data_IF_208910852976
#
_entry.id   IF_208910852976
#
_cell.length_a   1.000
_cell.length_b   1.000
_cell.length_c   1.000
_cell.angle_alpha   90.00
_cell.angle_beta   90.00
_cell.angle_gamma   90.00
#
_symmetry.space_group_name_H-M   'P 1'
#
loop_
_entity.id
_entity.type
_entity.pdbx_description
1 polymer ?
#
# COMPACT_ATOMS: atom_id res chain seq x y z
N UNK A 1 64.66 -11.87 -15.65
CA UNK A 1 63.43 -12.25 -16.50
C UNK A 1 62.51 -12.66 -14.96
N UNK A 2 62.04 -11.88 -14.68
CA UNK A 2 60.99 -12.08 -13.43
C UNK A 2 60.21 -11.17 -13.20
N UNK A 3 59.06 -11.27 -14.66
CA UNK A 3 57.69 -9.90 -14.59
C UNK A 3 56.48 -10.68 -15.03
N UNK A 4 55.97 -11.92 -14.57
CA UNK A 4 54.52 -12.25 -14.93
C UNK A 4 54.25 -12.91 -13.81
N UNK A 5 53.38 -12.59 -13.08
CA UNK A 5 52.75 -13.30 -12.08
C UNK A 5 51.64 -12.33 -10.97
N UNK A 6 51.56 -11.26 -10.81
CA UNK A 6 51.21 -10.53 -10.49
C UNK A 6 49.62 -9.86 -10.62
N UNK A 7 49.30 -9.94 -11.98
CA UNK A 7 48.28 -9.25 -12.58
C UNK A 7 47.10 -10.33 -13.08
N UNK A 8 47.66 -11.48 -12.76
CA UNK A 8 46.40 -12.60 -13.03
C UNK A 8 45.64 -12.77 -11.59
N UNK A 9 46.29 -13.27 -10.48
CA UNK A 9 45.70 -13.37 -8.92
C UNK A 9 44.53 -12.12 -8.43
N UNK A 10 44.81 -10.81 -8.54
CA UNK A 10 44.19 -9.51 -8.44
C UNK A 10 43.05 -9.45 -9.46
N UNK A 11 42.98 -10.01 -10.65
CA UNK A 11 41.95 -10.49 -11.18
C UNK A 11 40.99 -11.60 -10.82
N UNK A 12 41.62 -12.62 -10.64
CA UNK A 12 41.03 -13.55 -10.08
C UNK A 12 40.25 -13.11 -8.78
N UNK A 13 41.12 -12.40 -7.77
CA UNK A 13 40.27 -12.08 -6.48
C UNK A 13 39.01 -10.90 -6.69
N UNK A 14 39.12 -10.35 -7.70
CA UNK A 14 37.87 -9.68 -7.89
C UNK A 14 37.05 -10.23 -8.31
N UNK A 15 37.47 -10.84 -9.24
CA UNK A 15 36.00 -12.05 -9.77
C UNK A 15 35.66 -12.79 -9.11
N UNK A 16 35.88 -13.37 -8.09
CA UNK A 16 35.23 -14.18 -6.98
C UNK A 16 34.74 -12.97 -6.36
N UNK A 17 35.17 -12.29 -5.68
CA UNK A 17 34.58 -11.13 -4.88
C UNK A 17 33.50 -10.44 -5.88
N UNK A 18 33.62 -10.16 -7.16
CA UNK A 18 32.13 -10.02 -7.14
C UNK A 18 30.55 -11.60 -7.92
N UNK A 19 31.28 -12.72 -7.80
CA UNK A 19 30.62 -14.38 -7.71
C UNK A 19 30.10 -13.89 -6.53
N UNK A 20 30.63 -13.73 -5.51
CA UNK A 20 30.55 -13.79 -3.88
C UNK A 20 29.80 -12.98 -4.00
N UNK A 21 29.53 -11.16 -4.48
CA UNK A 21 28.55 -10.33 -4.18
C UNK A 21 27.25 -10.67 -4.99
N UNK A 22 27.21 -11.51 -6.14
CA UNK A 22 26.09 -11.59 -6.85
C UNK A 22 25.33 -12.83 -6.10
N UNK A 23 26.02 -14.04 -5.67
CA UNK A 23 25.24 -15.77 -4.83
C UNK A 23 24.91 -14.55 -3.78
N UNK A 24 25.31 -13.36 -3.00
CA UNK A 24 24.99 -12.86 -1.55
C UNK A 24 23.20 -12.53 -2.40
N UNK A 25 23.22 -11.67 -3.22
CA UNK A 25 22.06 -10.97 -3.65
C UNK A 25 20.83 -12.21 -4.04
N UNK A 26 20.68 -13.35 -4.73
CA UNK A 26 20.34 -14.43 -5.05
C UNK A 26 19.75 -15.10 -3.43
N UNK A 27 20.40 -14.83 -2.28
CA UNK A 27 19.74 -16.16 -1.35
C UNK A 27 19.40 -15.23 -0.51
N UNK A 28 18.84 -13.94 -0.54
CA UNK A 28 18.21 -13.05 0.39
C UNK A 28 16.90 -13.63 0.27
N UNK A 29 15.99 -14.63 1.22
CA UNK A 29 14.82 -15.15 0.87
C UNK A 29 13.91 -13.95 0.55
N UNK A 30 13.15 -14.11 -0.48
CA UNK A 30 11.67 -12.87 -0.95
C UNK A 30 10.93 -12.92 0.09
N UNK A 31 10.95 -13.63 1.53
CA UNK A 31 9.96 -13.27 2.46
C UNK A 31 10.29 -12.71 3.59
N UNK A 32 11.44 -12.01 3.54
CA UNK A 32 12.11 -11.18 4.52
C UNK A 32 11.21 -10.08 4.79
N UNK A 33 10.10 -10.50 6.37
CA UNK A 33 9.43 -9.75 6.58
C UNK A 33 10.52 -8.16 7.13
N UNK A 34 11.62 -7.76 7.59
CA UNK A 34 12.56 -6.99 7.29
C UNK A 34 12.82 -5.96 6.47
N UNK A 35 12.45 -6.38 4.87
CA UNK A 35 12.68 -6.06 3.99
C UNK A 35 11.20 -4.93 4.11
N UNK A 36 9.89 -5.76 4.30
CA UNK A 36 8.71 -4.54 4.49
C UNK A 36 8.79 -4.01 5.29
N UNK A 37 9.21 -3.95 6.71
CA UNK A 37 9.68 -3.06 7.63
C UNK A 37 10.07 -1.92 7.00
N UNK A 38 11.70 -1.70 6.39
CA UNK A 38 12.20 -1.13 6.24
C UNK A 38 11.13 -0.14 5.00
N UNK A 39 11.00 -0.66 4.25
CA UNK A 39 10.33 -0.01 3.01
C UNK A 39 8.52 1.15 3.78
N UNK A 40 8.20 0.74 4.95
CA UNK A 40 7.17 0.78 5.17
C UNK A 40 7.70 2.00 6.42
N UNK A 41 9.14 1.85 7.04
CA UNK A 41 9.11 2.90 7.95
C UNK A 41 9.97 3.89 6.96
N UNK A 42 9.91 3.88 6.34
CA UNK A 42 11.24 4.68 5.07
C UNK A 42 9.79 5.67 4.09
N UNK A 43 8.35 5.20 3.75
CA UNK A 43 7.73 5.77 3.24
C UNK A 43 6.29 6.40 4.18
N UNK A 44 5.63 5.42 4.93
CA UNK A 44 4.59 5.51 5.49
C UNK A 44 4.96 6.23 6.83
N UNK A 45 5.37 5.52 8.20
CA UNK A 45 6.09 6.06 9.51
C UNK A 45 6.42 5.18 10.40
N UNK A 46 6.47 5.03 12.00
CA UNK A 46 7.21 4.38 12.92
C UNK A 46 5.92 3.41 12.77
N UNK A 47 6.74 2.05 13.11
CA UNK A 47 6.30 0.70 13.54
C UNK A 47 6.35 0.53 14.68
N UNK A 48 4.86 0.29 15.16
CA UNK A 48 4.42 -0.13 16.54
C UNK A 48 4.22 -1.30 16.14
N UNK A 49 3.92 -1.84 17.65
CA UNK A 49 3.42 -3.29 18.06
C UNK A 49 2.72 -4.10 17.17
N UNK A 50 1.21 -3.31 16.80
CA UNK A 50 0.07 -3.49 16.10
C UNK A 50 0.41 -3.41 14.61
N UNK A 51 1.42 -2.44 14.34
CA UNK A 51 1.72 -2.04 12.43
C UNK A 51 3.25 -3.35 12.32
N UNK A 52 3.89 -3.85 12.96
CA UNK A 52 4.64 -5.13 13.19
C UNK A 52 4.02 -6.31 13.09
N UNK A 53 2.73 -6.62 13.83
CA UNK A 53 2.17 -7.83 13.59
C UNK A 53 1.83 -7.74 12.35
N UNK A 54 0.57 -6.78 11.51
CA UNK A 54 0.09 -6.54 10.35
C UNK A 54 1.40 -6.40 9.26
N UNK A 55 2.33 -6.23 9.42
CA UNK A 55 3.39 -6.38 8.36
C UNK A 55 3.85 -7.81 8.27
N UNK A 56 3.68 -8.69 9.38
CA UNK A 56 4.35 -10.10 9.65
C UNK A 56 3.22 -10.45 8.74
N UNK A 57 1.97 -10.41 8.67
CA UNK A 57 0.98 -11.29 8.46
C UNK A 57 1.19 -10.76 6.97
N UNK A 58 0.96 -9.58 6.53
CA UNK A 58 1.12 -8.64 5.02
C UNK A 58 2.42 -9.50 4.25
N UNK A 59 3.42 -10.03 5.17
CA UNK A 59 4.55 -10.56 3.98
C UNK A 59 4.77 -11.92 3.87
N UNK A 60 3.54 -12.55 4.55
CA UNK A 60 3.03 -14.37 4.38
C UNK A 60 1.98 -14.19 3.27
N UNK A 61 1.29 -13.08 3.23
CA UNK A 61 -0.02 -13.23 1.97
C UNK A 61 0.60 -12.61 0.57
N UNK A 62 1.62 -11.54 0.70
CA UNK A 62 2.02 -10.75 -0.75
C UNK A 62 3.23 -11.26 -0.85
N UNK A 63 3.69 -10.77 -1.85
CA UNK A 63 5.23 -10.63 -2.61
C UNK A 63 5.96 -9.09 -1.79
N UNK A 64 6.81 -9.01 -1.87
CA UNK A 64 7.34 -7.75 -1.88
C UNK A 64 7.76 -6.84 -2.84
N UNK A 65 7.33 -7.08 -3.50
CA UNK A 65 7.13 -5.94 -5.39
C UNK A 65 5.59 -5.57 -5.52
N UNK A 66 4.61 -6.72 -4.90
CA UNK A 66 3.22 -6.39 -4.53
C UNK A 66 3.26 -5.17 -3.45
N UNK A 67 3.64 -5.50 -2.10
CA UNK A 67 3.66 -4.42 -1.25
C UNK A 67 4.23 -3.60 -1.79
N UNK A 68 5.59 -2.96 -1.68
CA UNK A 68 6.20 -1.73 -2.73
C UNK A 68 5.20 -0.56 -3.49
N UNK A 69 4.66 -2.08 -4.92
CA UNK A 69 3.47 -1.26 -5.22
C UNK A 69 2.63 -0.27 -4.24
N UNK A 70 1.77 -0.84 -3.35
CA UNK A 70 0.74 -0.21 -2.42
C UNK A 70 1.44 0.85 -2.00
N UNK A 71 2.69 0.66 -1.20
CA UNK A 71 3.62 2.23 -0.75
C UNK A 71 3.82 2.92 -1.92
N UNK A 72 3.90 2.92 -3.15
CA UNK A 72 3.93 3.42 -4.16
C UNK A 72 2.96 4.57 -4.85
N UNK A 73 1.67 3.79 -4.47
CA UNK A 73 -0.14 4.37 -4.77
C UNK A 73 0.07 5.42 -4.00
N UNK A 74 0.01 4.69 -2.64
CA UNK A 74 -0.09 5.40 -1.41
C UNK A 74 0.83 6.70 -1.15
N UNK A 75 2.05 6.64 -1.30
CA UNK A 75 2.98 8.13 -1.79
C UNK A 75 2.09 9.32 -2.61
N UNK A 76 2.13 8.50 -3.94
CA UNK A 76 1.70 8.89 -4.49
C UNK A 76 0.56 10.15 -5.40
N UNK A 77 -0.61 9.74 -4.22
CA UNK A 77 -1.87 9.73 -4.12
C UNK A 77 -1.78 10.80 -2.19
N UNK A 78 -0.61 11.03 -1.49
CA UNK A 78 -0.42 11.88 -0.48
C UNK A 78 -0.65 11.08 0.73
N UNK A 79 -1.56 9.74 0.59
CA UNK A 79 -1.95 9.36 1.57
C UNK A 79 -1.17 7.97 2.34
N UNK A 80 0.24 8.69 2.70
CA UNK A 80 0.97 7.66 3.75
C UNK A 80 0.42 7.54 4.91
N UNK A 81 -0.39 6.57 5.02
CA UNK A 81 -1.09 5.73 6.12
C UNK A 81 -1.21 4.40 6.24
N UNK A 82 -1.27 3.27 7.04
CA UNK A 82 -1.56 1.71 7.86
C UNK A 82 -2.95 1.31 6.70
N UNK A 83 -4.15 2.52 6.75
CA UNK A 83 -5.05 2.44 6.39
C UNK A 83 -5.29 2.21 5.19
N UNK A 84 -4.37 3.20 4.41
CA UNK A 84 -4.76 3.81 3.03
C UNK A 84 -3.89 2.26 2.27
N UNK A 85 -2.97 1.89 2.91
CA UNK A 85 -2.21 0.78 2.50
C UNK A 85 -2.61 -0.53 2.53
N UNK A 86 -3.43 -0.81 3.52
CA UNK A 86 -4.07 -1.70 4.23
C UNK A 86 -4.93 -2.08 2.88
N UNK A 87 -6.05 -1.18 2.78
CA UNK A 87 -7.13 -1.17 2.09
C UNK A 87 -6.90 -1.68 0.27
N UNK A 88 -6.06 -1.16 -0.15
CA UNK A 88 -5.19 -1.08 -1.21
C UNK A 88 -4.88 -2.59 -1.37
N UNK A 89 -4.18 -3.16 -0.17
CA UNK A 89 -3.47 -4.50 -0.24
C UNK A 89 -5.32 -5.69 -0.26
N UNK A 90 -6.16 -5.01 0.54
CA UNK A 90 -7.19 -5.75 0.72
C UNK A 90 -7.92 -5.69 -0.73
N UNK A 91 -8.03 -4.79 -1.27
CA UNK A 91 -8.71 -5.15 -2.78
C UNK A 91 -7.82 -5.92 -3.46
N UNK A 92 -6.81 -6.00 -3.47
CA UNK A 92 -5.77 -7.03 -4.25
C UNK A 92 -6.24 -8.52 -4.15
N UNK A 93 -6.04 -8.71 -3.06
CA UNK A 93 -6.47 -9.47 -1.95
C UNK A 93 -7.70 -10.66 -2.10
N UNK A 94 -9.52 -9.82 -2.91
CA UNK A 94 -10.25 -10.00 -2.96
C UNK A 94 -10.26 -10.32 -4.04
N UNK A 95 -9.36 -10.07 -5.19
CA UNK A 95 -9.00 -10.01 -6.47
C UNK A 95 -7.79 -11.37 -6.77
N UNK A 96 -7.83 -11.94 -6.15
CA UNK A 96 -7.01 -13.55 -5.92
C UNK A 96 -5.61 -12.71 -6.15
N UNK A 97 -5.00 -11.65 -6.37
CA UNK A 97 -3.77 -10.91 -6.61
C UNK A 97 -2.65 -11.12 -5.10
N UNK A 98 -1.48 -11.67 -5.57
CA UNK A 98 -0.76 -11.96 -4.50
C UNK A 98 0.47 -11.75 -4.42
N UNK A 99 1.11 -11.88 -5.71
CA UNK A 99 2.24 -11.41 -6.74
C UNK A 99 1.77 -9.84 -7.57
N UNK A 100 3.50 -9.22 -8.03
CA UNK A 100 3.04 -8.08 -9.02
C UNK A 100 2.98 -8.58 -10.23
N UNK A 101 2.90 -9.49 -10.49
CA UNK A 101 2.84 -10.37 -12.04
C UNK A 101 1.60 -10.80 -11.92
N UNK A 102 0.44 -11.11 -10.97
CA UNK A 102 -0.78 -11.09 -10.70
C UNK A 102 -1.50 -10.35 -11.15
N UNK A 103 -0.81 -8.70 -10.61
CA UNK A 103 -1.15 -7.58 -10.71
C UNK A 103 -1.35 -6.90 -12.05
N UNK A 104 -0.20 -7.14 -12.54
CA UNK A 104 0.31 -6.61 -14.09
C UNK A 104 -0.53 -7.59 -15.05
N UNK A 105 -1.20 -8.75 -14.72
CA UNK A 105 -2.08 -9.21 -15.62
C UNK A 105 -3.48 -8.83 -15.69
N UNK A 106 -3.86 -8.57 -14.20
CA UNK A 106 -5.16 -8.11 -13.72
C UNK A 106 -5.35 -6.89 -14.32
N UNK A 107 -4.19 -5.68 -14.58
CA UNK A 107 -4.55 -4.52 -15.43
C UNK A 107 -4.76 -4.38 -16.91
N UNK A 108 -4.23 -5.60 -17.35
CA UNK A 108 -3.92 -5.77 -19.16
C UNK A 108 -5.50 -6.11 -19.28
N UNK A 109 -5.84 -7.84 -18.18
CA UNK A 109 -7.23 -7.73 -18.16
C UNK A 109 -8.64 -6.34 -18.31
N UNK A 110 -7.91 -6.17 -17.75
CA UNK A 110 -9.40 -4.90 -17.36
C UNK A 110 -9.23 -3.79 -18.47
N UNK A 111 -7.80 -3.59 -18.44
CA UNK A 111 -7.63 -2.88 -20.27
C UNK A 111 -8.31 -3.05 -21.42
N UNK A 112 -8.26 -4.69 -21.68
CA UNK A 112 -8.47 -5.17 -22.47
C UNK A 112 -9.99 -5.13 -22.58
N UNK A 113 -10.57 -5.18 -21.35
CA UNK A 113 -12.38 -5.66 -21.03
C UNK A 113 -12.60 -4.44 -21.57
N UNK A 114 -12.24 -3.16 -20.85
CA UNK A 114 -12.23 -1.74 -21.58
C UNK A 114 -12.61 -1.26 -22.97
N UNK A 115 -11.23 -1.89 -23.62
CA UNK A 115 -11.47 -1.19 -24.79
C UNK A 115 -12.34 -2.04 -25.60
N UNK A 116 -13.42 -3.25 -25.70
CA UNK A 116 -13.80 -4.08 -25.65
C UNK A 116 -15.78 -2.96 -25.52
N UNK A 117 -15.64 -2.60 -24.53
CA UNK A 117 -16.75 -2.21 -23.97
C UNK A 117 -17.34 -0.68 -24.51
N UNK A 118 -16.32 -0.03 -24.69
CA UNK A 118 -15.67 1.33 -25.17
C UNK A 118 -16.31 2.69 -24.17
N UNK A 119 -16.28 1.18 -22.83
CA UNK A 119 -16.50 2.60 -21.59
C UNK A 119 -15.45 2.60 -20.75
N UNK A 120 -14.80 3.85 -20.76
CA UNK A 120 -13.32 4.28 -20.62
C UNK A 120 -14.40 5.27 -18.55
N UNK A 121 -14.41 4.00 -17.68
CA UNK A 121 -14.40 4.26 -16.59
C UNK A 121 -13.34 4.13 -16.21
N UNK A 122 -12.15 5.40 -15.66
CA UNK A 122 -11.17 5.46 -14.83
C UNK A 122 -11.16 4.40 -13.68
N UNK A 123 -10.60 3.81 -13.40
CA UNK A 123 -10.50 2.97 -12.12
C UNK A 123 -9.70 4.01 -11.28
N UNK A 124 -11.07 4.55 -10.81
CA UNK A 124 -10.46 5.78 -9.12
C UNK A 124 -10.72 4.38 -8.17
N UNK A 125 -9.39 4.16 -7.65
CA UNK A 125 -9.42 3.14 -6.63
C UNK A 125 -9.97 3.81 -5.39
N UNK A 126 -11.73 3.40 -4.81
CA UNK A 126 -12.57 3.83 -4.64
C UNK A 126 -12.17 4.03 -2.98
N UNK A 127 -11.99 5.14 -2.85
CA UNK A 127 -11.62 5.85 -1.43
C UNK A 127 -13.16 5.90 -0.67
N UNK A 128 -13.13 4.57 -0.24
CA UNK A 128 -14.56 4.46 0.57
C UNK A 128 -14.39 5.25 2.01
N UNK A 129 -13.22 5.82 2.56
CA UNK A 129 -12.48 6.91 3.25
C UNK A 129 -12.98 8.32 2.89
N UNK A 130 -13.27 8.46 1.49
CA UNK A 130 -13.62 9.77 1.16
C UNK A 130 -15.36 10.23 1.10
N UNK A 131 -16.39 8.50 0.65
CA UNK A 131 -17.45 8.69 0.79
C UNK A 131 -17.80 8.60 2.16
N UNK A 132 -17.36 8.13 3.15
CA UNK A 132 -17.79 8.64 4.82
C UNK A 132 -16.91 9.65 5.20
N UNK A 133 -16.25 10.43 4.70
CA UNK A 133 -15.43 12.10 5.02
C UNK A 133 -16.60 12.92 4.87
N UNK A 134 -17.05 12.44 3.33
CA UNK A 134 -17.77 13.10 2.90
C UNK A 134 -19.24 13.96 3.33
N UNK A 135 -19.54 12.12 4.17
CA UNK A 135 -21.05 12.69 4.97
C UNK A 135 -20.92 13.06 6.30
N UNK A 136 -19.30 13.13 6.54
CA UNK A 136 -18.91 14.02 7.87
C UNK A 136 -18.86 15.47 8.00
N UNK A 137 -18.11 15.82 6.58
CA UNK A 137 -17.36 17.14 6.67
C UNK A 137 -18.41 18.31 5.67
N UNK A 138 -19.37 17.50 5.41
CA UNK A 138 -20.51 18.60 4.10
C UNK A 138 -21.28 19.05 5.51
N UNK A 139 -21.41 20.56 4.90
CA UNK A 139 -21.47 21.49 6.03
C UNK A 139 -23.50 21.36 5.94
N UNK A 140 -23.69 21.40 6.91
CA UNK A 140 -25.31 21.02 7.06
C UNK A 140 -26.03 21.76 6.22
N UNK A 141 -26.95 21.72 5.40
CA UNK A 141 -27.92 22.56 4.91
C UNK A 141 -29.01 23.54 5.95
N UNK A 142 -29.12 24.30 5.10
CA UNK A 142 -30.47 25.16 5.92
C UNK A 142 -31.79 24.61 6.72
N UNK A 143 -31.73 23.41 5.89
CA UNK A 143 -33.10 22.79 6.72
C UNK A 143 -32.15 21.47 7.51
N UNK A 144 -31.68 20.97 7.37
CA UNK A 144 -31.16 20.04 8.14
C UNK A 144 -30.62 20.82 9.57
N UNK A 145 -30.31 22.17 9.61
CA UNK A 145 -29.98 22.87 10.82
C UNK A 145 -31.22 23.26 11.47
N UNK A 146 -32.35 23.89 10.69
CA UNK A 146 -33.53 24.01 11.52
C UNK A 146 -34.39 23.09 11.77
N UNK A 147 -33.93 21.54 11.32
CA UNK A 147 -34.55 20.55 12.16
C UNK A 147 -33.91 20.33 13.35
N UNK A 148 -32.38 20.03 13.12
CA UNK A 148 -31.71 20.03 14.50
C UNK A 148 -32.09 21.17 15.57
N UNK A 149 -32.56 22.64 15.16
CA UNK A 149 -32.70 23.43 15.88
C UNK A 149 -33.84 23.16 16.84
N UNK A 150 -35.21 22.48 15.82
CA UNK A 150 -36.48 22.45 16.47
C UNK A 150 -36.60 21.13 17.35
N UNK A 151 -35.76 20.19 17.19
CA UNK A 151 -35.00 18.86 18.24
C UNK A 151 -34.89 19.52 19.57
N UNK A 152 -33.95 20.73 19.34
CA UNK A 152 -32.84 21.03 20.59
C UNK A 152 -34.21 21.48 21.14
N UNK A 153 -34.90 22.46 21.11
CA UNK A 153 -36.49 23.32 21.53
C UNK A 153 -37.28 22.03 22.25
N UNK A 154 -37.29 21.22 21.41
CA UNK A 154 -38.70 20.23 21.98
C UNK A 154 -37.85 19.70 23.30
N UNK A 155 -36.81 18.74 23.21
CA UNK A 155 -35.99 18.47 24.26
C UNK A 155 -35.30 19.37 25.20
N UNK A 156 -35.33 20.43 25.13
CA UNK A 156 -35.22 21.95 26.10
C UNK A 156 -36.93 21.79 26.83
N UNK A 157 -38.19 21.75 25.94
CA UNK A 157 -38.95 22.14 26.80
C UNK A 157 -39.79 20.42 27.47
N UNK A 158 -39.32 19.64 27.63
CA UNK A 158 -39.62 18.03 27.80
C UNK A 158 -38.64 18.54 29.16
N UNK A 159 -37.46 18.82 29.17
CA UNK A 159 -36.70 18.92 30.80
C UNK A 159 -37.08 20.03 31.44
N UNK A 160 -37.93 21.11 31.03
CA UNK A 160 -38.72 21.76 31.86
C UNK A 160 -40.28 21.46 32.36
N UNK A 161 -40.24 20.00 32.71
CA UNK A 161 -41.75 19.26 33.26
C UNK A 161 -41.25 18.72 33.79
N UNK A 162 -40.29 18.34 35.14
CA UNK A 162 -39.57 17.38 35.85
C UNK A 162 -39.78 18.53 37.31
#
# INVERSE_FOLDING_TARGET
NFEYGYGEKEKEKQKEKKEEKEKQKEEEPTYSVGRFKKLYEQNIGLINGIVAEWLFEISELIDYELFKRAIEIATNKGKCNKGYVAGIIKQWLDNNIRTYDDLKAYEIGVKNRREESGEYKKFEYANTSERENEKYTRKPTDEEIEELRKSYENMRRDRGKL
#
